data_IF_849014504532
#
_entry.id   IF_849014504532
#
_cell.length_a   1.000
_cell.length_b   1.000
_cell.length_c   1.000
_cell.angle_alpha   90.00
_cell.angle_beta   90.00
_cell.angle_gamma   90.00
#
_symmetry.space_group_name_H-M   'P 1'
#
loop_
_entity.id
_entity.type
_entity.pdbx_description
1 polymer ?
#
# COMPACT_ATOMS: atom_id res chain seq x y z
N UNK A 1 1.44 15.98 44.24
CA UNK A 1 0.23 14.92 44.81
C UNK A 1 0.52 13.65 43.55
N UNK A 2 0.63 12.68 44.43
CA UNK A 2 1.01 11.43 43.02
C UNK A 2 -0.01 10.95 42.98
N UNK A 3 -0.01 10.55 41.40
CA UNK A 3 -1.18 10.15 40.81
C UNK A 3 -1.39 8.49 41.15
N UNK A 4 -2.39 8.10 42.27
CA UNK A 4 -2.59 6.79 42.53
C UNK A 4 -3.58 5.79 41.42
N UNK A 5 -2.75 5.77 40.19
CA UNK A 5 -3.88 4.66 39.23
C UNK A 5 -2.97 3.67 39.29
N UNK A 6 -4.07 2.73 39.17
CA UNK A 6 -3.61 0.74 39.26
C UNK A 6 -3.23 0.85 37.82
N UNK A 7 -2.63 0.03 37.74
CA UNK A 7 -1.97 -0.65 36.48
C UNK A 7 -2.70 -1.10 35.73
N UNK A 8 -4.54 -1.27 35.85
CA UNK A 8 -5.31 -1.92 35.44
C UNK A 8 -5.96 -0.29 34.50
N UNK A 9 -6.11 0.32 35.93
CA UNK A 9 -6.48 1.92 35.00
C UNK A 9 -5.78 2.37 33.80
N UNK A 10 -4.45 1.87 33.82
CA UNK A 10 -3.11 2.61 33.13
C UNK A 10 -3.79 1.54 31.50
N UNK A 11 -4.08 0.40 31.42
CA UNK A 11 -4.72 -0.51 30.51
C UNK A 11 -6.06 0.00 29.59
N UNK A 12 -6.91 0.41 30.29
CA UNK A 12 -8.04 1.18 29.69
C UNK A 12 -8.06 2.25 29.19
N UNK A 13 -7.43 2.21 27.76
CA UNK A 13 -7.76 3.32 26.93
C UNK A 13 -9.07 3.63 26.80
N UNK A 14 -9.14 4.99 26.88
CA UNK A 14 -10.10 5.71 26.54
C UNK A 14 -10.62 5.78 24.78
N UNK A 15 -11.83 4.67 24.82
CA UNK A 15 -12.77 4.99 23.66
C UNK A 15 -13.00 5.50 22.84
N UNK A 16 -12.72 7.31 23.29
CA UNK A 16 -13.12 8.28 22.66
C UNK A 16 -11.55 8.53 22.00
N UNK A 17 -10.90 8.04 21.50
CA UNK A 17 -9.73 8.55 20.79
C UNK A 17 -9.14 7.43 19.47
N UNK A 18 -10.27 6.15 19.54
CA UNK A 18 -10.29 5.76 18.24
C UNK A 18 -10.30 6.50 17.22
N UNK A 19 -9.35 7.28 16.12
CA UNK A 19 -9.99 8.15 15.20
C UNK A 19 -9.37 6.91 14.25
N UNK A 20 -9.86 6.26 13.71
CA UNK A 20 -8.90 5.73 11.68
C UNK A 20 -8.34 6.90 11.38
N UNK A 21 -7.22 5.98 11.02
CA UNK A 21 -5.98 6.65 10.72
C UNK A 21 -6.54 7.23 9.01
N UNK A 22 -7.73 6.86 8.36
CA UNK A 22 -8.13 7.39 7.04
C UNK A 22 -9.24 8.99 8.02
N UNK A 23 -9.25 9.72 8.18
CA UNK A 23 -10.03 10.60 7.72
C UNK A 23 -11.14 10.74 6.67
N UNK A 24 -12.46 10.13 6.62
CA UNK A 24 -13.12 10.72 5.67
C UNK A 24 -13.03 11.95 5.05
N UNK A 25 -12.77 12.34 3.81
CA UNK A 25 -12.96 13.63 3.50
C UNK A 25 -14.56 13.53 3.57
N UNK A 26 -15.27 15.26 3.86
CA UNK A 26 -16.24 15.35 3.77
C UNK A 26 -16.96 14.83 2.39
N UNK A 27 -17.93 14.16 2.24
CA UNK A 27 -18.74 13.47 1.36
C UNK A 27 -19.88 14.47 1.63
N UNK A 28 -20.07 15.34 0.17
CA UNK A 28 -21.12 16.03 0.41
C UNK A 28 -22.15 15.53 -0.48
N UNK A 29 -22.51 14.26 -0.52
CA UNK A 29 -23.71 13.03 -1.09
C UNK A 29 -24.05 12.31 -0.32
N UNK A 30 -25.01 12.53 0.47
CA UNK A 30 -25.74 12.19 1.34
C UNK A 30 -26.01 10.25 1.27
N UNK A 31 -25.84 10.05 -0.07
CA UNK A 31 -26.11 8.95 -0.27
C UNK A 31 -25.17 7.93 -1.33
N UNK A 32 -23.83 8.31 -0.58
CA UNK A 32 -22.74 7.62 -0.94
C UNK A 32 -21.85 6.30 -0.11
N UNK A 33 -22.30 5.06 -1.24
CA UNK A 33 -22.11 3.96 -0.34
C UNK A 33 -21.29 3.33 -0.85
N UNK A 34 -20.23 2.30 -0.61
CA UNK A 34 -19.58 1.36 -1.22
C UNK A 34 -20.46 0.27 -1.11
N UNK A 35 -20.31 -0.21 -2.40
CA UNK A 35 -21.06 -1.64 -2.93
C UNK A 35 -20.19 -2.74 -2.10
N UNK A 36 -21.28 -3.22 -1.51
CA UNK A 36 -20.51 -5.10 -1.20
C UNK A 36 -20.06 -5.77 -2.31
N UNK A 37 -20.68 -5.94 -3.41
CA UNK A 37 -19.38 -6.18 -4.58
C UNK A 37 -18.02 -6.07 -4.70
N UNK A 38 -17.78 -4.75 -4.23
CA UNK A 38 -16.33 -4.31 -4.10
C UNK A 38 -15.80 -4.69 -3.29
N UNK A 39 -16.54 -4.31 -2.45
CA UNK A 39 -15.39 -4.87 -1.16
C UNK A 39 -15.06 -6.43 -1.17
N UNK A 40 -15.93 -7.23 -1.54
CA UNK A 40 -15.85 -8.75 -1.96
C UNK A 40 -14.71 -8.98 -3.07
N UNK A 41 -14.79 -7.69 -4.12
CA UNK A 41 -13.69 -7.98 -5.17
C UNK A 41 -12.33 -7.45 -4.64
N UNK A 42 -11.95 -6.59 -3.99
CA UNK A 42 -10.79 -6.07 -3.47
C UNK A 42 -10.39 -7.25 -2.20
N UNK A 43 -11.41 -7.60 -1.37
CA UNK A 43 -10.93 -8.63 -0.22
C UNK A 43 -10.80 -10.19 -0.90
N UNK A 44 -11.13 -10.52 -1.81
CA UNK A 44 -10.36 -11.84 -2.82
C UNK A 44 -9.33 -11.80 -3.29
N UNK A 45 -8.54 -10.47 -3.26
CA UNK A 45 -7.25 -10.27 -3.43
C UNK A 45 -6.72 -9.45 -2.44
N UNK A 46 -7.21 -9.72 -1.30
CA UNK A 46 -5.83 -9.15 -0.14
C UNK A 46 -4.53 -9.13 -0.25
N UNK A 47 -3.98 -7.62 0.23
CA UNK A 47 -2.56 -7.63 0.67
C UNK A 47 -1.81 -8.43 1.81
N UNK A 48 -1.39 -9.45 2.22
CA UNK A 48 -0.76 -10.09 3.48
C UNK A 48 0.51 -9.26 3.71
N UNK A 49 1.68 -8.67 2.72
CA UNK A 49 2.51 -8.25 2.75
C UNK A 49 3.90 -9.12 2.42
N UNK A 50 3.14 -10.02 1.90
CA UNK A 50 4.17 -11.41 1.35
C UNK A 50 4.39 -11.42 -0.20
N UNK A 51 3.06 -10.41 -0.69
CA UNK A 51 3.26 -10.49 -2.04
C UNK A 51 3.76 -8.90 -2.60
N UNK A 52 4.10 -8.78 -3.63
CA UNK A 52 4.64 -7.09 -4.56
C UNK A 52 3.63 -6.17 -4.19
N UNK A 53 4.04 -5.21 -3.29
CA UNK A 53 2.97 -3.92 -3.13
C UNK A 53 2.76 -3.39 -4.66
N UNK A 54 3.79 -3.33 -5.22
CA UNK A 54 3.32 -2.65 -6.35
C UNK A 54 2.04 -3.72 -7.39
N UNK A 55 2.23 -4.64 -7.79
CA UNK A 55 1.05 -5.76 -8.55
C UNK A 55 -0.34 -5.74 -7.83
N UNK A 56 -0.16 -5.31 -6.03
CA UNK A 56 -1.15 -5.43 -5.79
C UNK A 56 -2.02 -3.71 -5.84
N UNK A 57 -1.11 -2.65 -5.78
CA UNK A 57 -1.17 -1.39 -6.51
C UNK A 57 -1.82 -1.60 -7.43
N UNK A 58 -1.29 -2.02 -8.64
CA UNK A 58 -1.50 -2.41 -10.05
C UNK A 58 -3.12 -2.46 -10.46
N UNK A 59 -4.10 -4.05 -9.47
CA UNK A 59 -4.80 -5.29 -9.38
C UNK A 59 -5.64 -3.36 -8.67
N UNK A 60 -5.72 -2.96 -7.55
CA UNK A 60 -6.66 -2.27 -7.26
C UNK A 60 -6.89 -0.75 -7.75
N UNK A 61 -5.63 -0.09 -8.51
CA UNK A 61 -6.32 1.02 -9.42
C UNK A 61 -6.65 0.31 -10.72
N UNK A 62 -6.44 -0.82 -11.06
CA UNK A 62 -7.52 -1.79 -11.95
C UNK A 62 -9.04 -1.54 -11.87
N UNK A 63 -8.71 -2.52 -10.79
CA UNK A 63 -10.44 -2.20 -10.11
C UNK A 63 -11.29 -0.50 -9.62
N UNK A 64 -10.52 0.07 -9.09
CA UNK A 64 -11.13 0.91 -8.95
C UNK A 64 -11.00 2.23 -10.04
N UNK A 65 -10.18 2.00 -11.29
CA UNK A 65 -10.54 2.71 -12.04
C UNK A 65 -12.15 2.96 -12.47
N UNK A 66 -12.67 1.43 -12.35
CA UNK A 66 -13.95 1.18 -13.43
C UNK A 66 -15.00 1.98 -12.66
N UNK A 67 -15.06 2.85 -11.12
CA UNK A 67 -15.45 3.20 -10.18
C UNK A 67 -15.87 4.87 -10.82
N UNK A 68 -16.96 5.40 -10.86
CA UNK A 68 -17.29 6.43 -11.39
C UNK A 68 -18.79 7.10 -10.69
N UNK A 69 -18.53 8.32 -9.77
CA UNK A 69 -19.39 8.54 -9.16
C UNK A 69 -19.52 10.33 -9.59
N UNK A 70 -20.42 11.11 -9.95
CA UNK A 70 -20.32 12.44 -10.35
C UNK A 70 -19.67 13.21 -9.34
N UNK A 71 -20.10 12.87 -7.81
CA UNK A 71 -19.83 13.57 -6.89
C UNK A 71 -18.59 13.48 -5.55
N UNK A 72 -18.29 12.18 -5.94
CA UNK A 72 -17.31 11.61 -5.29
C UNK A 72 -15.83 11.58 -6.17
N UNK A 73 -15.02 12.24 -5.84
CA UNK A 73 -13.75 11.83 -6.49
C UNK A 73 -13.20 10.83 -6.14
N UNK A 74 -12.55 9.95 -7.16
CA UNK A 74 -12.10 8.63 -7.58
C UNK A 74 -10.99 8.30 -6.19
N UNK A 75 -10.40 9.56 -6.39
CA UNK A 75 -9.29 9.23 -5.06
C UNK A 75 -9.85 9.05 -3.54
N UNK A 76 -10.91 10.03 -3.32
CA UNK A 76 -11.60 9.24 -2.11
C UNK A 76 -12.27 8.28 -2.32
N UNK A 77 -13.08 7.65 -2.94
CA UNK A 77 -13.14 6.28 -3.05
C UNK A 77 -11.95 5.18 -3.06
N UNK A 78 -11.21 5.35 -3.36
CA UNK A 78 -9.82 4.64 -3.24
C UNK A 78 -9.49 4.60 -1.84
N UNK A 79 -9.18 5.84 -0.84
CA UNK A 79 -8.93 6.07 0.66
C UNK A 79 -9.90 5.07 0.88
N UNK A 80 -11.09 5.23 1.08
CA UNK A 80 -12.13 4.50 1.95
C UNK A 80 -11.97 3.11 1.88
N UNK A 81 -11.59 2.53 0.28
CA UNK A 81 -11.90 1.13 -0.48
C UNK A 81 -10.39 0.20 0.22
N UNK A 82 -9.38 1.43 0.09
CA UNK A 82 -8.57 0.53 0.29
C UNK A 82 -8.21 -0.18 1.80
N UNK A 83 -8.47 0.14 2.41
CA UNK A 83 -8.13 -0.50 4.04
C UNK A 83 -8.89 -2.09 3.94
N UNK A 84 -10.16 -2.45 3.22
CA UNK A 84 -10.21 -3.86 2.67
C UNK A 84 -9.92 -4.66 2.34
N UNK A 85 -8.83 -4.00 1.19
CA UNK A 85 -7.96 -4.48 0.40
C UNK A 85 -6.41 -5.04 1.06
N UNK A 86 -6.54 -4.70 2.42
CA UNK A 86 -5.14 -5.50 3.61
C UNK A 86 -6.02 -6.13 4.29
N UNK A 87 -4.69 -6.99 4.62
CA UNK A 87 -5.10 -8.19 5.87
C UNK A 87 -3.88 -8.35 6.91
N UNK A 88 -4.41 -8.77 8.03
CA UNK A 88 -3.64 -8.82 9.13
C UNK A 88 -2.45 -7.78 9.61
N UNK A 89 -1.75 -7.84 9.74
CA UNK A 89 -0.26 -7.11 10.16
C UNK A 89 -0.48 -5.85 8.87
N UNK A 90 0.06 -6.09 8.20
CA UNK A 90 -0.47 -4.69 7.22
C UNK A 90 -1.76 -4.06 7.68
N UNK A 91 -2.94 -4.36 8.03
CA UNK A 91 -4.13 -3.69 8.08
C UNK A 91 -4.15 -3.02 9.71
N UNK A 92 -3.27 -3.31 10.27
CA UNK A 92 -2.58 -3.32 11.87
C UNK A 92 -1.26 -1.78 11.57
N UNK A 93 -0.53 -1.97 10.57
CA UNK A 93 0.29 -0.86 10.11
C UNK A 93 -0.83 0.49 9.74
N UNK A 94 -1.54 0.02 9.20
CA UNK A 94 -2.86 1.30 8.79
C UNK A 94 -3.47 2.08 9.60
N UNK A 95 -4.01 1.26 10.53
CA UNK A 95 -4.48 1.50 11.72
C UNK A 95 -3.87 2.42 12.68
N UNK A 96 -2.26 1.93 12.71
CA UNK A 96 -1.33 2.47 13.70
C UNK A 96 -0.69 3.90 13.26
N UNK A 97 -0.65 4.49 12.33
CA UNK A 97 -0.07 5.11 11.18
C UNK A 97 -0.61 6.26 12.36
N UNK A 98 0.33 7.39 12.44
CA UNK A 98 -0.80 8.59 13.19
C UNK A 98 -1.48 8.78 12.13
N UNK A 99 -2.57 9.73 13.36
CA UNK A 99 -3.75 10.49 12.48
C UNK A 99 -3.06 11.99 12.07
N UNK A 100 -2.41 11.73 11.03
CA UNK A 100 -1.98 12.69 9.90
C UNK A 100 -2.73 12.80 8.79
N UNK A 101 -3.15 13.04 8.49
CA UNK A 101 -4.94 12.90 7.71
C UNK A 101 -3.90 12.99 5.89
N UNK A 102 -4.23 11.28 6.00
CA UNK A 102 -3.92 10.93 4.58
C UNK A 102 -5.08 11.26 4.02
N UNK A 103 -4.90 12.94 3.41
CA UNK A 103 -5.79 13.45 2.43
C UNK A 103 -6.21 12.63 1.33
N UNK A 104 -5.02 11.77 0.67
CA UNK A 104 -5.29 11.79 -0.30
C UNK A 104 -4.78 10.38 -1.06
N UNK A 105 -4.97 9.77 -2.46
CA UNK A 105 -4.35 8.38 -2.29
C UNK A 105 -2.75 8.78 -2.64
N UNK A 106 -2.70 9.90 -3.08
CA UNK A 106 -1.02 10.22 -3.92
C UNK A 106 -0.17 10.29 -2.18
N UNK A 107 -0.21 10.46 -1.17
CA UNK A 107 0.29 10.49 -0.19
C UNK A 107 0.65 9.45 0.77
N UNK A 108 -0.60 8.34 0.49
CA UNK A 108 -0.82 7.00 1.30
C UNK A 108 0.37 6.08 0.21
N UNK A 109 0.26 6.50 -1.11
CA UNK A 109 0.62 5.54 -1.93
C UNK A 109 2.48 4.97 -1.64
N UNK A 110 2.96 6.31 -1.24
CA UNK A 110 4.58 6.52 -1.27
C UNK A 110 4.62 5.55 0.09
N UNK A 111 3.95 5.84 1.19
CA UNK A 111 4.37 5.50 2.52
C UNK A 111 3.98 3.78 2.25
N UNK A 112 3.05 2.91 1.56
CA UNK A 112 2.64 1.59 1.46
C UNK A 112 3.66 0.98 1.07
N UNK A 113 4.12 1.91 0.04
CA UNK A 113 5.97 1.35 -0.99
C UNK A 113 6.55 1.40 0.33
N UNK A 114 7.11 2.76 0.48
CA UNK A 114 8.29 2.93 1.49
C UNK A 114 8.29 1.72 2.89
N UNK A 115 6.97 0.99 2.91
CA UNK A 115 7.00 0.38 4.21
C UNK A 115 6.99 -1.02 3.86
N UNK A 116 6.72 -1.50 2.65
CA UNK A 116 6.68 -2.96 2.48
C UNK A 116 7.65 -3.04 0.99
N UNK A 117 8.02 -2.10 0.17
CA UNK A 117 9.55 -2.31 -0.46
C UNK A 117 10.21 -1.25 -0.09
N UNK A 118 11.15 -1.45 1.13
CA UNK A 118 11.88 -0.14 1.03
C UNK A 118 13.18 0.02 0.01
N UNK A 119 13.55 1.34 -0.01
CA UNK A 119 14.83 1.76 -0.32
C UNK A 119 15.83 1.01 -0.44
N UNK A 120 15.95 0.13 0.72
CA UNK A 120 17.39 -1.24 1.19
C UNK A 120 17.01 -2.60 -0.14
N UNK A 121 15.44 -2.40 -0.02
CA UNK A 121 15.62 -3.59 -1.13
C UNK A 121 15.59 -3.63 -2.13
N UNK A 122 15.61 -2.12 -2.68
CA UNK A 122 15.64 -1.65 -4.36
C UNK A 122 17.64 -1.58 -4.65
N UNK A 123 18.21 -1.23 -3.57
CA UNK A 123 19.60 -1.23 -3.26
C UNK A 123 19.97 -2.65 -3.23
N UNK A 124 19.20 -3.48 -2.80
CA UNK A 124 20.24 -5.04 -2.59
C UNK A 124 19.84 -5.71 -3.67
N UNK A 125 18.29 -5.43 -4.63
CA UNK A 125 17.92 -6.14 -5.87
C UNK A 125 19.22 -5.40 -6.79
N UNK A 126 19.49 -4.27 -6.87
CA UNK A 126 20.50 -3.77 -8.04
C UNK A 126 21.52 -4.17 -8.04
N UNK A 127 22.23 -4.25 -6.44
CA UNK A 127 23.81 -5.09 -6.20
C UNK A 127 23.87 -6.51 -6.54
N UNK A 128 22.57 -7.39 -6.55
CA UNK A 128 22.70 -8.49 -7.30
C UNK A 128 22.18 -8.91 -8.72
N UNK A 129 22.07 -7.72 -9.41
CA UNK A 129 21.73 -8.10 -10.54
C UNK A 129 23.73 -7.58 -11.54
N UNK A 130 23.84 -6.66 -10.76
CA UNK A 130 25.34 -6.01 -11.11
C UNK A 130 26.46 -7.17 -10.50
N UNK A 131 26.55 -7.90 -9.50
CA UNK A 131 27.37 -8.53 -9.29
C UNK A 131 26.49 -10.30 -9.56
N UNK A 132 25.89 -10.72 -10.65
CA UNK A 132 24.77 -11.88 -10.53
C UNK A 132 25.70 -12.57 -11.36
N UNK A 133 26.31 -14.00 -10.42
CA UNK A 133 27.11 -14.92 -10.86
C UNK A 133 26.39 -16.10 -11.00
N UNK A 134 26.54 -16.73 -12.28
CA UNK A 134 26.68 -18.30 -12.11
C UNK A 134 27.14 -19.24 -10.87
N UNK A 135 26.16 -19.80 -10.52
CA UNK A 135 26.64 -20.85 -8.96
C UNK A 135 27.48 -22.09 -9.42
N UNK A 136 28.27 -22.53 -8.76
CA UNK A 136 29.35 -23.66 -9.53
C UNK A 136 28.13 -24.77 -9.77
N UNK A 137 27.36 -25.13 -9.08
CA UNK A 137 26.05 -26.23 -9.22
C UNK A 137 24.81 -26.19 -9.55
N UNK A 138 24.99 -24.61 -10.47
CA UNK A 138 23.29 -24.38 -11.33
C UNK A 138 23.62 -24.19 -12.73
N UNK A 139 23.03 -25.05 -13.22
CA UNK A 139 22.70 -24.91 -14.60
C UNK A 139 22.34 -23.95 -15.07
N UNK A 140 23.14 -23.45 -16.44
CA UNK A 140 22.47 -22.16 -17.42
C UNK A 140 21.01 -21.17 -17.37
N UNK A 141 20.14 -22.24 -17.42
CA UNK A 141 18.77 -22.44 -17.05
C UNK A 141 18.34 -21.96 -15.65
N UNK A 142 18.58 -22.62 -14.44
CA UNK A 142 18.32 -21.97 -13.25
C UNK A 142 18.94 -20.42 -12.97
N UNK A 143 20.18 -20.32 -13.49
CA UNK A 143 20.54 -18.82 -13.41
C UNK A 143 19.93 -18.27 -14.25
N UNK A 144 19.49 -18.39 -15.29
CA UNK A 144 18.50 -17.37 -16.11
C UNK A 144 17.38 -17.15 -16.01
N UNK A 145 16.65 -18.75 -15.23
CA UNK A 145 15.31 -18.11 -13.89
C UNK A 145 15.58 -17.35 -12.82
N UNK A 146 16.58 -17.40 -11.95
CA UNK A 146 17.23 -16.67 -11.28
C UNK A 146 17.09 -15.21 -11.40
N UNK A 147 18.23 -14.50 -12.58
CA UNK A 147 18.23 -13.62 -13.16
C UNK A 147 16.98 -13.00 -13.50
N UNK A 148 15.99 -13.79 -13.74
CA UNK A 148 14.94 -13.10 -14.34
C UNK A 148 13.77 -12.68 -13.10
N UNK A 149 14.12 -13.65 -12.25
CA UNK A 149 13.14 -12.85 -10.75
C UNK A 149 14.13 -11.52 -10.37
N UNK A 150 14.70 -11.37 -10.60
CA UNK A 150 15.49 -9.88 -9.95
C UNK A 150 15.25 -8.88 -11.03
N UNK A 151 15.35 -8.76 -12.60
CA UNK A 151 15.06 -8.20 -13.15
C UNK A 151 13.18 -8.26 -13.16
N UNK A 152 12.72 -9.07 -12.71
CA UNK A 152 11.27 -8.50 -12.41
C UNK A 152 10.76 -7.85 -11.56
N UNK A 153 11.87 -8.13 -10.47
CA UNK A 153 11.06 -7.06 -9.43
C UNK A 153 12.13 -5.76 -9.72
N UNK A 154 12.61 -5.82 -10.37
CA UNK A 154 13.30 -4.31 -10.90
C UNK A 154 12.09 -3.70 -11.76
N UNK A 155 11.95 -4.57 -13.06
CA UNK A 155 11.37 -3.70 -13.80
C UNK A 155 10.00 -2.77 -13.96
N UNK A 156 9.07 -3.73 -12.57
CA UNK A 156 8.21 -3.07 -12.00
C UNK A 156 8.30 -1.80 -11.09
N UNK A 157 10.02 -1.39 -11.08
CA UNK A 157 10.21 -0.48 -10.28
C UNK A 157 10.57 1.17 -11.93
N UNK A 158 10.74 0.35 -12.43
CA UNK A 158 11.06 1.32 -13.33
C UNK A 158 9.50 1.83 -14.68
N UNK A 159 8.81 0.76 -14.46
CA UNK A 159 7.38 1.25 -15.35
C UNK A 159 7.04 2.39 -14.01
N UNK A 160 7.21 2.19 -12.88
CA UNK A 160 6.30 3.49 -11.60
C UNK A 160 7.05 4.94 -11.67
N UNK A 161 8.29 5.00 -11.93
CA UNK A 161 8.95 5.85 -11.84
C UNK A 161 8.94 7.09 -13.29
N UNK A 162 8.79 5.84 -14.04
CA UNK A 162 8.25 7.00 -15.83
C UNK A 162 6.88 7.39 -15.46
N UNK A 163 6.05 6.93 -14.86
CA UNK A 163 5.09 7.33 -14.32
C UNK A 163 4.72 8.67 -13.46
N UNK A 164 5.65 8.46 -12.59
CA UNK A 164 5.98 9.65 -11.74
C UNK A 164 6.59 11.25 -12.24
N UNK A 165 7.77 10.69 -13.48
CA UNK A 165 8.45 11.63 -14.06
C UNK A 165 8.18 12.69 -14.93
N UNK A 166 7.09 11.63 -15.90
CA UNK A 166 6.39 12.46 -16.74
C UNK A 166 5.05 13.26 -16.15
N UNK A 167 5.29 13.57 -15.04
CA UNK A 167 4.35 14.74 -14.43
C UNK A 167 5.62 15.87 -14.16
N UNK A 168 6.73 15.86 -14.14
CA UNK A 168 7.32 16.91 -14.26
C UNK A 168 7.72 17.96 -15.53
N UNK A 169 7.64 17.26 -16.35
CA UNK A 169 8.50 17.83 -17.47
C UNK A 169 7.41 18.60 -18.00
N UNK A 170 6.14 18.74 -17.83
CA UNK A 170 5.28 19.69 -18.49
C UNK A 170 5.13 20.90 -17.68
N UNK A 171 5.61 21.86 -17.88
CA UNK A 171 5.47 23.16 -17.80
C UNK A 171 6.30 24.30 -18.65
#
# INVERSE_FOLDING_TARGET
>A
MADNRTMAQMLQAPIEGYKDAIVVPLINANNFELKQTLINLVQSNQFTGRQDPHNHLRFFNKVTSTLRHPEVPNTTIKLLLFPFSLEGEVRTWLDKEPPCPILTWEDLVPKFINQFFPPSKTTYLRNEIINFLQKPNETFNEAWERFKTFLGNVLIMVSQNCTSLIRFTTR
#
